data_IF_060313206216
#
_entry.id   IF_060313206216
#
_cell.length_a   1.000
_cell.length_b   1.000
_cell.length_c   1.000
_cell.angle_alpha   90.00
_cell.angle_beta   90.00
_cell.angle_gamma   90.00
#
_symmetry.space_group_name_H-M   'P 1'
#
loop_
_entity.id
_entity.type
_entity.pdbx_description
1 polymer ?
#
# COMPACT_ATOMS: atom_id res chain seq x y z
N UNK A 1 -13.08 14.74 -20.45
CA UNK A 1 -14.20 14.01 -19.57
C UNK A 1 -13.70 14.48 -18.60
N UNK A 2 -14.76 14.62 -17.44
CA UNK A 2 -14.54 15.04 -15.97
C UNK A 2 -15.43 14.11 -15.41
N UNK A 3 -14.89 12.50 -15.71
CA UNK A 3 -15.84 11.26 -15.20
C UNK A 3 -14.71 11.40 -14.09
N UNK A 4 -15.49 11.45 -12.31
CA UNK A 4 -14.58 10.77 -11.64
C UNK A 4 -14.43 9.17 -11.57
N UNK A 5 -12.80 8.91 -11.37
CA UNK A 5 -12.68 7.58 -11.31
C UNK A 5 -13.30 6.97 -9.86
N UNK A 6 -14.07 6.08 -9.68
CA UNK A 6 -14.14 5.00 -8.03
C UNK A 6 -12.87 4.26 -7.87
N UNK A 7 -12.38 4.70 -7.22
CA UNK A 7 -11.49 3.88 -6.25
C UNK A 7 -11.45 3.51 -5.17
N UNK A 8 -11.04 2.30 -5.35
CA UNK A 8 -11.75 1.68 -3.89
C UNK A 8 -10.63 0.60 -3.34
N UNK A 9 -9.83 0.85 -2.03
CA UNK A 9 -8.92 -0.29 -1.87
C UNK A 9 -9.24 -0.93 0.00
N UNK A 10 -9.26 -2.46 -0.22
CA UNK A 10 -9.17 -3.46 0.49
C UNK A 10 -8.05 -4.58 0.36
N UNK A 11 -8.06 -4.89 2.13
CA UNK A 11 -7.18 -5.67 2.62
C UNK A 11 -7.73 -6.92 2.04
N UNK A 12 -7.45 -7.81 1.47
CA UNK A 12 -7.31 -8.97 0.77
C UNK A 12 -6.15 -10.16 1.69
N UNK A 13 -6.92 -10.09 3.04
CA UNK A 13 -6.30 -10.56 4.07
C UNK A 13 -6.15 -12.71 3.32
N UNK A 14 -6.77 -12.70 2.35
CA UNK A 14 -6.70 -14.32 1.89
C UNK A 14 -5.58 -14.26 1.21
N UNK A 15 -5.51 -13.31 0.34
CA UNK A 15 -4.62 -13.20 -0.74
C UNK A 15 -2.77 -12.41 0.01
N UNK A 16 -3.15 -11.85 1.04
CA UNK A 16 -2.17 -10.97 1.99
C UNK A 16 -1.67 -9.95 1.30
N UNK A 17 -2.45 -9.06 0.79
CA UNK A 17 -2.28 -7.63 -0.13
C UNK A 17 -2.84 -7.08 0.18
N UNK A 18 -2.93 -6.00 0.07
CA UNK A 18 -3.81 -4.40 -0.56
C UNK A 18 -3.90 -4.55 -1.84
N UNK A 19 -5.36 -4.49 -1.89
CA UNK A 19 -5.71 -4.05 -3.86
C UNK A 19 -6.24 -2.94 -3.36
N UNK A 20 -5.99 -2.38 -4.95
CA UNK A 20 -7.11 -1.12 -5.52
C UNK A 20 -7.79 -1.53 -6.74
N UNK A 21 -8.92 -0.93 -6.73
CA UNK A 21 -9.61 -1.41 -7.86
C UNK A 21 -10.24 0.74 -8.40
N UNK A 22 -10.11 0.84 -9.88
CA UNK A 22 -10.89 1.48 -10.49
C UNK A 22 -11.61 0.97 -11.29
N UNK A 23 -13.12 1.81 -10.98
CA UNK A 23 -14.35 1.38 -11.33
C UNK A 23 -14.44 -0.32 -11.26
N UNK A 24 -14.25 -0.58 -10.29
CA UNK A 24 -14.58 -2.21 -9.63
C UNK A 24 -13.59 -3.07 -10.33
N UNK A 25 -12.49 -2.59 -11.36
CA UNK A 25 -11.78 -3.51 -12.04
C UNK A 25 -10.31 -3.37 -11.33
N UNK A 26 -9.70 -4.29 -10.79
CA UNK A 26 -8.43 -4.46 -10.19
C UNK A 26 -7.34 -3.91 -11.09
N UNK A 27 -6.71 -2.68 -10.31
CA UNK A 27 -5.70 -1.49 -10.47
C UNK A 27 -4.00 -2.26 -10.35
N UNK A 28 -4.04 -2.73 -9.15
CA UNK A 28 -2.78 -3.06 -8.81
C UNK A 28 -3.07 -3.35 -7.48
N UNK A 29 -1.94 -3.61 -6.41
CA UNK A 29 -1.83 -4.66 -5.13
C UNK A 29 -0.59 -4.10 -4.24
N UNK A 30 -0.80 -4.44 -2.94
CA UNK A 30 0.64 -4.10 -2.28
C UNK A 30 0.84 -5.39 -1.26
N UNK A 31 1.45 -6.27 -1.78
CA UNK A 31 1.81 -7.65 -1.40
C UNK A 31 2.41 -7.46 0.17
N UNK A 32 2.09 -8.04 1.36
CA UNK A 32 2.79 -7.98 2.99
C UNK A 32 3.21 -9.32 3.29
N UNK A 33 3.93 -9.33 4.08
CA UNK A 33 4.10 -11.01 4.81
C UNK A 33 4.31 -10.32 6.08
N UNK A 34 3.60 -10.69 7.38
CA UNK A 34 3.45 -10.46 8.63
C UNK A 34 4.44 -11.49 9.63
N UNK A 35 5.01 -11.00 10.42
CA UNK A 35 5.82 -11.84 11.54
C UNK A 35 5.61 -10.95 12.88
N UNK A 36 4.84 -11.77 13.52
CA UNK A 36 4.40 -11.34 14.93
C UNK A 36 3.82 -10.31 14.47
N UNK A 37 4.09 -8.66 14.78
CA UNK A 37 3.56 -7.27 14.78
C UNK A 37 4.18 -6.62 13.78
N UNK A 38 5.10 -7.70 12.76
CA UNK A 38 5.93 -6.71 12.02
C UNK A 38 5.03 -6.99 10.72
N UNK A 39 4.78 -6.14 10.07
CA UNK A 39 3.93 -6.10 8.41
C UNK A 39 5.19 -5.79 7.21
N UNK A 40 5.58 -7.12 6.01
CA UNK A 40 6.63 -6.48 5.53
C UNK A 40 5.62 -5.94 4.52
N UNK A 41 6.17 -5.17 3.71
CA UNK A 41 5.58 -4.88 2.50
C UNK A 41 6.94 -4.95 1.36
N UNK A 42 6.81 -6.03 1.26
CA UNK A 42 7.65 -6.72 0.19
C UNK A 42 7.58 -6.22 -1.35
N UNK A 43 6.62 -6.09 -1.74
CA UNK A 43 6.43 -5.47 -3.31
C UNK A 43 5.30 -5.64 -3.92
N UNK A 44 4.74 -3.57 -5.16
CA UNK A 44 4.12 -2.95 -5.47
C UNK A 44 3.79 -3.46 -7.00
N UNK A 45 2.59 -3.32 -7.12
CA UNK A 45 2.55 -3.57 -8.72
C UNK A 45 1.18 -2.86 -9.03
N UNK A 46 1.24 -1.77 -9.85
CA UNK A 46 0.05 -1.28 -10.78
C UNK A 46 0.29 -1.46 -12.26
N UNK A 47 -0.69 -2.09 -12.35
CA UNK A 47 -1.04 -2.71 -14.13
C UNK A 47 -0.83 -1.43 -14.99
N UNK A 48 -0.56 -2.51 -16.10
CA UNK A 48 0.01 -0.66 -17.13
C UNK A 48 -0.93 -0.36 -17.66
N UNK A 49 -2.26 -0.78 -17.99
CA UNK A 49 -3.11 -0.04 -18.26
C UNK A 49 -3.55 1.18 -17.41
N UNK A 50 -3.38 0.88 -15.98
CA UNK A 50 -3.15 2.09 -15.28
C UNK A 50 -2.04 2.65 -14.50
N UNK A 51 -1.15 2.39 -15.02
CA UNK A 51 0.28 3.37 -14.42
C UNK A 51 -0.12 4.68 -15.18
N UNK A 52 0.22 5.52 -14.42
CA UNK A 52 0.40 7.52 -15.08
C UNK A 52 -0.72 7.90 -13.95
N UNK A 53 -1.40 7.25 -13.56
CA UNK A 53 -2.50 7.80 -13.05
C UNK A 53 -2.55 7.83 -11.05
N UNK A 54 -1.21 7.80 -10.89
CA UNK A 54 -0.93 8.03 -9.29
C UNK A 54 -1.48 6.86 -8.03
N UNK A 55 -1.75 5.55 -8.50
CA UNK A 55 -2.29 4.68 -7.95
C UNK A 55 -1.79 4.04 -6.68
N UNK A 56 -0.41 4.10 -7.11
CA UNK A 56 0.46 3.28 -5.65
C UNK A 56 0.45 4.31 -4.60
N UNK A 57 0.05 5.53 -4.73
CA UNK A 57 0.48 6.48 -3.37
C UNK A 57 -0.88 6.25 -2.38
N UNK A 58 -2.12 6.29 -3.18
CA UNK A 58 -3.38 6.28 -2.15
C UNK A 58 -3.26 4.38 -1.44
N UNK A 59 -2.48 3.86 -2.05
CA UNK A 59 -2.92 2.38 -1.85
C UNK A 59 -1.94 2.23 -0.81
N UNK A 60 -0.55 2.86 -0.52
CA UNK A 60 0.90 2.69 0.29
C UNK A 60 0.11 3.28 1.26
N UNK A 61 -0.64 4.67 1.07
CA UNK A 61 -1.05 5.53 2.33
C UNK A 61 -2.22 4.92 3.04
N UNK A 62 -3.09 4.30 2.69
CA UNK A 62 -4.36 3.00 3.08
C UNK A 62 -3.55 2.05 3.72
N UNK A 63 -2.51 1.42 3.40
CA UNK A 63 -1.92 0.19 3.94
C UNK A 63 -1.21 0.61 5.48
N UNK A 64 -0.49 2.01 5.10
CA UNK A 64 0.44 2.62 6.39
C UNK A 64 -0.67 2.69 7.54
N UNK A 65 -1.85 3.31 7.05
CA UNK A 65 -2.55 4.15 8.06
C UNK A 65 -3.22 2.54 8.67
N UNK A 66 -3.65 1.59 7.76
CA UNK A 66 -4.05 0.07 8.28
C UNK A 66 -3.35 -0.45 9.33
N UNK A 67 -1.90 -0.22 9.08
CA UNK A 67 -1.37 -0.18 9.98
C UNK A 67 -1.00 0.38 11.24
N UNK A 68 -1.42 1.50 11.19
CA UNK A 68 -0.69 2.09 12.48
C UNK A 68 -2.20 1.92 13.61
N UNK A 69 -3.75 1.97 13.02
CA UNK A 69 -4.95 1.39 13.62
C UNK A 69 -4.84 0.12 13.99
N UNK A 70 -3.92 -0.95 13.50
CA UNK A 70 -4.10 -2.06 13.99
C UNK A 70 -2.34 -2.36 15.15
N UNK A 71 -2.04 -1.13 15.37
CA UNK A 71 -0.72 -1.47 16.25
C UNK A 71 0.26 -2.00 15.65
N UNK A 72 0.66 -1.80 14.00
CA UNK A 72 1.82 -3.19 13.28
C UNK A 72 2.73 -1.87 13.44
N UNK A 73 4.60 -2.57 13.32
CA UNK A 73 5.04 -1.64 12.70
C UNK A 73 5.04 -2.83 11.24
N UNK A 74 5.93 -1.83 10.37
CA UNK A 74 6.02 -2.09 9.39
C UNK A 74 7.91 -2.22 8.44
N UNK A 75 7.64 -3.03 7.70
CA UNK A 75 9.34 -3.03 7.21
C UNK A 75 9.19 -2.55 5.39
N UNK A 76 9.52 -1.59 4.92
CA UNK A 76 9.55 -1.12 4.05
C UNK A 76 10.61 -1.62 2.76
N UNK A 77 10.73 -3.17 2.32
CA UNK A 77 11.32 -3.77 1.43
C UNK A 77 11.49 -3.35 0.33
N UNK A 78 9.82 -3.32 -0.16
CA UNK A 78 9.67 -2.55 -1.38
C UNK A 78 10.44 -1.32 -1.70
N UNK A 79 10.88 -0.92 -2.84
CA UNK A 79 11.24 0.27 -3.22
C UNK A 79 10.44 1.55 -3.15
N UNK A 80 9.05 1.45 -3.31
CA UNK A 80 7.86 2.10 -3.31
C UNK A 80 7.77 2.60 -1.76
N UNK A 81 7.51 1.78 -1.10
CA UNK A 81 7.22 2.37 0.44
C UNK A 81 8.75 2.85 1.11
N UNK A 82 9.75 2.56 0.72
CA UNK A 82 10.86 3.28 0.88
C UNK A 82 10.50 4.94 0.48
N UNK A 83 10.73 5.08 -0.87
CA UNK A 83 10.54 6.09 -1.43
C UNK A 83 9.25 6.96 -0.65
N UNK A 84 7.73 6.33 -0.70
CA UNK A 84 6.91 7.36 0.06
C UNK A 84 7.07 7.42 1.63
N UNK A 85 8.28 6.60 2.64
CA UNK A 85 8.65 7.07 3.63
C UNK A 85 9.65 8.15 3.82
N UNK A 86 9.89 8.23 2.42
CA UNK A 86 11.34 9.56 2.64
C UNK A 86 10.20 10.83 2.39
N UNK A 87 9.03 10.48 1.65
CA UNK A 87 8.46 11.70 1.28
C UNK A 87 7.24 12.35 2.51
N UNK A 88 7.02 11.34 3.34
CA UNK A 88 6.05 11.51 4.11
C UNK A 88 6.39 11.34 5.83
N UNK A 89 7.33 11.91 6.42
CA UNK A 89 7.86 11.69 7.73
C UNK A 89 6.68 11.31 8.44
N UNK A 90 5.32 11.48 8.85
CA UNK A 90 4.66 11.34 9.25
C UNK A 90 4.45 9.84 9.59
N UNK A 91 4.89 9.16 9.01
CA UNK A 91 5.06 7.34 9.00
C UNK A 91 5.85 6.86 9.37
N UNK A 92 7.09 7.49 9.64
CA UNK A 92 8.88 6.84 9.74
C UNK A 92 8.48 6.28 11.05
N UNK A 93 7.52 6.55 12.00
CA UNK A 93 7.53 6.29 13.74
C UNK A 93 6.83 4.47 13.51
N UNK A 94 6.44 4.16 12.71
CA UNK A 94 5.54 2.92 12.02
C UNK A 94 7.16 2.07 11.64
N UNK A 95 7.91 2.23 10.99
CA UNK A 95 9.18 1.40 10.82
C UNK A 95 9.74 0.88 11.82
N UNK A 96 9.80 -0.78 11.70
CA UNK A 96 10.32 -1.29 12.62
C UNK A 96 12.14 -1.27 13.04
N UNK A 97 12.35 -1.25 13.86
CA UNK A 97 13.97 -0.77 14.33
C UNK A 97 14.48 -2.38 14.49
N UNK A 98 15.59 -2.53 13.95
CA UNK A 98 16.63 -4.04 14.14
C UNK A 98 17.03 -3.92 15.22
#
# INVERSE_FOLDING_TARGET
SMTAHNQQITNNTAESRFEITVDGKLAGFADYQDKGNVRNFNHTEVFEEFRGQGLSKPLIKFSLDHARENDLQILPTCPAYEKFLQKNEEYQDLVAEN
#
